data_IF_120964867116
#
_entry.id   IF_120964867116
#
_cell.length_a   1.000
_cell.length_b   1.000
_cell.length_c   1.000
_cell.angle_alpha   90.00
_cell.angle_beta   90.00
_cell.angle_gamma   90.00
#
_symmetry.space_group_name_H-M   'P 1'
#
loop_
_entity.id
_entity.type
_entity.pdbx_description
1 polymer ?
#
# COMPACT_ATOMS: atom_id res chain seq x y z
N UNK A 1 -25.44 -20.18 15.60
CA UNK A 1 -24.51 -19.50 15.40
C UNK A 1 -24.65 -17.88 14.86
N UNK A 2 -25.06 -16.82 15.33
CA UNK A 2 -25.07 -15.58 15.19
C UNK A 2 -24.28 -15.10 14.59
N UNK A 3 -24.33 -14.37 13.18
CA UNK A 3 -23.12 -13.62 12.62
C UNK A 3 -23.45 -12.08 12.86
N UNK A 4 -24.09 -11.52 13.35
CA UNK A 4 -24.72 -10.49 13.95
C UNK A 4 -24.06 -9.48 14.85
N UNK A 5 -22.51 -9.81 14.72
CA UNK A 5 -21.78 -9.43 15.83
C UNK A 5 -22.20 -7.82 14.69
N UNK A 6 -22.69 -7.37 15.38
CA UNK A 6 -22.56 -5.71 15.19
C UNK A 6 -21.03 -4.85 16.08
N UNK A 7 -20.61 -4.87 15.54
CA UNK A 7 -19.21 -4.42 15.63
C UNK A 7 -19.27 -3.20 16.14
N UNK A 8 -19.75 -2.82 17.59
CA UNK A 8 -19.21 -1.55 18.09
C UNK A 8 -18.07 -1.34 18.25
N UNK A 9 -17.49 -0.80 16.98
CA UNK A 9 -15.91 0.59 16.95
C UNK A 9 -16.43 1.48 17.45
N UNK A 10 -15.29 2.59 17.81
CA UNK A 10 -15.28 4.11 18.10
C UNK A 10 -15.51 4.39 17.02
N UNK A 11 -16.70 5.48 16.88
CA UNK A 11 -17.40 5.93 15.95
C UNK A 11 -16.62 7.25 16.20
N UNK A 12 -16.30 8.21 17.06
CA UNK A 12 -15.65 9.30 17.48
C UNK A 12 -14.39 9.44 16.97
N UNK A 13 -14.02 9.61 15.77
CA UNK A 13 -12.80 10.39 15.26
C UNK A 13 -11.78 9.33 14.53
N UNK A 14 -11.92 7.63 14.66
CA UNK A 14 -11.66 6.99 13.78
C UNK A 14 -12.44 6.66 12.35
N UNK A 15 -11.47 7.31 11.92
CA UNK A 15 -11.69 7.07 9.97
C UNK A 15 -10.82 5.96 9.36
N UNK A 16 -11.09 5.13 8.20
CA UNK A 16 -10.46 3.70 7.80
C UNK A 16 -10.77 2.72 8.62
N UNK A 17 -11.82 2.77 9.38
CA UNK A 17 -11.71 1.60 10.43
C UNK A 17 -12.16 0.23 9.39
N UNK A 18 -11.67 -1.28 9.69
CA UNK A 18 -12.28 -2.45 9.08
C UNK A 18 -12.53 -3.06 10.62
N UNK A 19 -13.98 -3.64 10.11
CA UNK A 19 -14.40 -4.89 11.52
C UNK A 19 -14.19 -6.46 10.94
N UNK A 20 -13.37 -6.89 12.19
CA UNK A 20 -13.12 -8.49 11.43
C UNK A 20 -14.75 -9.09 12.16
N UNK A 21 -15.37 -9.88 11.02
CA UNK A 21 -16.52 -10.27 11.02
C UNK A 21 -16.59 -11.72 12.21
N UNK A 22 -15.39 -12.29 12.61
CA UNK A 22 -14.98 -13.46 12.95
C UNK A 22 -15.11 -13.06 14.91
N UNK A 23 -14.44 -12.13 14.94
CA UNK A 23 -13.81 -11.74 16.31
C UNK A 23 -14.54 -10.04 17.03
N UNK A 24 -15.16 -10.01 16.29
CA UNK A 24 -15.96 -8.49 16.29
C UNK A 24 -14.62 -7.15 16.87
N UNK A 25 -13.54 -7.75 16.36
CA UNK A 25 -12.51 -7.09 16.76
C UNK A 25 -12.03 -5.70 15.38
N UNK A 26 -12.21 -4.48 16.03
CA UNK A 26 -11.86 -3.19 14.93
C UNK A 26 -10.21 -2.83 15.28
N UNK A 27 -9.92 -2.80 13.58
CA UNK A 27 -8.42 -2.67 13.54
C UNK A 27 -8.85 -0.90 12.32
N UNK A 28 -7.75 -0.85 11.89
CA UNK A 28 -7.35 -0.15 10.87
C UNK A 28 -7.33 -0.85 9.33
N UNK A 29 -7.99 -0.07 8.46
CA UNK A 29 -8.11 -0.63 6.97
C UNK A 29 -6.82 -0.41 6.66
N UNK A 30 -6.56 -1.68 5.22
CA UNK A 30 -5.17 -1.37 5.30
C UNK A 30 -4.52 -0.39 4.50
N UNK A 31 -3.47 0.12 4.69
CA UNK A 31 -2.69 1.41 4.12
C UNK A 31 -2.94 2.76 5.43
N UNK A 32 -3.27 2.18 6.56
CA UNK A 32 -3.88 3.23 7.69
C UNK A 32 -3.31 2.74 9.03
N UNK A 33 -3.00 3.81 10.16
CA UNK A 33 -2.52 2.76 11.35
C UNK A 33 -2.75 4.14 12.26
N UNK A 34 -2.18 4.48 13.41
CA UNK A 34 -2.46 5.49 14.28
C UNK A 34 -3.86 4.90 15.66
N UNK A 35 -3.59 5.71 16.45
CA UNK A 35 -4.91 4.93 18.09
C UNK A 35 -6.16 5.08 16.74
N UNK A 36 -6.62 6.04 15.82
CA UNK A 36 -8.08 6.82 15.34
C UNK A 36 -7.77 6.21 13.66
N UNK A 37 -6.80 5.31 13.23
CA UNK A 37 -6.60 4.94 11.90
C UNK A 37 -6.67 6.11 10.79
N UNK A 38 -6.09 7.20 11.51
CA UNK A 38 -6.11 8.76 11.00
C UNK A 38 -4.70 9.03 9.83
N UNK A 39 -4.02 8.17 10.07
CA UNK A 39 -2.51 8.37 9.81
C UNK A 39 -2.35 7.55 8.63
N UNK A 40 -1.92 7.63 7.66
CA UNK A 40 -1.58 6.85 6.36
C UNK A 40 -0.08 6.20 6.43
N UNK A 41 0.08 5.17 5.92
CA UNK A 41 1.20 4.76 6.05
C UNK A 41 2.49 5.46 5.67
N UNK A 42 3.30 5.58 6.10
CA UNK A 42 4.81 6.35 5.45
C UNK A 42 4.98 5.12 4.41
N UNK A 43 5.95 6.04 3.26
CA UNK A 43 6.48 5.37 2.42
C UNK A 43 7.57 3.94 2.60
N UNK A 44 7.14 3.02 1.64
CA UNK A 44 8.18 2.29 1.75
C UNK A 44 7.58 1.13 3.17
N UNK A 45 6.04 1.34 3.32
CA UNK A 45 5.42 0.52 3.89
C UNK A 45 3.84 0.30 3.35
N UNK A 46 3.31 -0.66 3.59
CA UNK A 46 1.98 -1.26 3.43
C UNK A 46 0.95 -2.41 4.00
N UNK A 47 -0.49 -2.49 4.07
CA UNK A 47 -0.72 -3.05 4.96
C UNK A 47 -1.59 -2.56 5.91
N UNK A 48 -2.07 -3.77 7.06
CA UNK A 48 -2.67 -3.16 7.72
C UNK A 48 -1.60 -2.79 9.07
N UNK A 49 -2.47 -2.10 9.73
CA UNK A 49 -1.42 -1.08 10.49
C UNK A 49 0.58 -0.71 9.65
N UNK A 50 0.91 -0.87 8.59
CA UNK A 50 1.91 -0.59 7.76
C UNK A 50 3.10 -1.40 8.28
N UNK A 51 2.61 -2.55 8.90
CA UNK A 51 3.48 -3.36 9.01
C UNK A 51 4.48 -4.18 8.17
N UNK A 52 3.72 -4.26 7.21
CA UNK A 52 4.73 -4.87 5.81
C UNK A 52 5.90 -3.72 5.27
N UNK A 53 6.78 -4.20 4.61
CA UNK A 53 7.74 -3.64 4.13
C UNK A 53 7.63 -3.82 2.30
N UNK A 54 7.48 -2.54 1.72
CA UNK A 54 8.04 -2.78 0.42
C UNK A 54 8.93 -3.26 -0.51
N UNK A 55 8.70 -4.02 -1.22
CA UNK A 55 9.64 -4.53 -2.06
C UNK A 55 10.49 -3.96 -3.09
N UNK A 56 9.81 -2.56 -3.72
CA UNK A 56 10.17 -1.46 -4.63
C UNK A 56 11.46 -1.28 -4.21
N UNK A 57 11.83 -1.20 -5.79
CA UNK A 57 13.43 -1.28 -6.18
C UNK A 57 13.65 0.63 -6.32
N UNK A 58 14.92 0.82 -6.87
CA UNK A 58 14.88 2.15 -7.34
C UNK A 58 13.89 3.68 -6.73
N UNK A 59 14.23 3.13 -5.60
CA UNK A 59 12.99 4.41 -4.69
C UNK A 59 11.73 3.81 -5.46
N UNK A 60 10.86 3.16 -5.48
CA UNK A 60 9.86 3.98 -6.49
C UNK A 60 8.68 3.18 -5.37
N UNK A 61 8.07 4.38 -4.97
CA UNK A 61 7.10 4.69 -4.26
C UNK A 61 6.13 3.11 -4.27
N UNK A 62 5.34 2.32 -3.18
CA UNK A 62 4.20 1.47 -3.10
C UNK A 62 3.06 1.83 -2.99
N UNK A 63 2.03 1.39 -3.09
CA UNK A 63 0.48 1.67 -2.38
C UNK A 63 0.65 1.09 -1.33
N UNK A 64 -0.34 2.03 -0.41
CA UNK A 64 0.48 1.82 0.99
C UNK A 64 -0.86 0.56 1.63
N UNK A 65 -1.78 0.01 0.42
CA UNK A 65 -2.39 -0.79 0.61
C UNK A 65 -2.32 -2.45 0.51
N UNK A 66 -1.61 -2.45 -0.71
CA UNK A 66 -1.45 -3.92 -1.49
C UNK A 66 0.09 -3.74 -1.72
N UNK A 67 0.95 -2.85 -1.47
CA UNK A 67 2.47 -2.88 -1.92
C UNK A 67 2.82 -2.89 -2.75
N UNK A 68 1.65 -2.43 -4.12
CA UNK A 68 2.20 -2.67 -5.34
C UNK A 68 3.05 -1.60 -6.03
N UNK A 69 4.18 -1.80 -6.38
CA UNK A 69 5.43 -0.64 -7.15
C UNK A 69 4.60 0.21 -8.21
N UNK A 70 4.42 1.46 -8.07
CA UNK A 70 4.51 2.68 -8.82
C UNK A 70 5.86 3.18 -9.45
N UNK A 71 6.30 2.41 -10.48
CA UNK A 71 7.04 2.78 -11.90
C UNK A 71 7.50 3.79 -12.07
N UNK A 72 7.61 5.20 -11.20
CA UNK A 72 7.60 6.94 -11.60
C UNK A 72 8.55 7.09 -12.48
N UNK A 73 10.26 6.43 -12.20
CA UNK A 73 10.56 6.85 -12.56
C UNK A 73 11.04 6.37 -14.18
N UNK A 74 11.34 7.20 -15.30
CA UNK A 74 10.92 6.59 -16.54
C UNK A 74 12.22 5.61 -17.21
N UNK A 75 11.39 4.64 -17.85
CA UNK A 75 12.93 3.65 -18.31
C UNK A 75 12.73 2.24 -17.14
N UNK A 76 12.28 2.47 -15.60
CA UNK A 76 11.90 0.98 -15.14
C UNK A 76 10.06 0.59 -15.31
N UNK A 77 10.34 -0.67 -14.80
CA UNK A 77 9.51 -1.49 -15.60
C UNK A 77 9.49 -2.76 -14.38
N UNK A 78 8.84 -3.58 -14.49
CA UNK A 78 8.61 -4.95 -13.90
C UNK A 78 7.76 -4.94 -12.08
N UNK A 79 7.53 -5.36 -11.55
CA UNK A 79 6.44 -5.88 -10.53
C UNK A 79 7.30 -4.55 -9.30
N UNK A 80 8.79 -5.38 -9.47
CA UNK A 80 9.20 -4.45 -8.51
C UNK A 80 10.14 -3.28 -8.98
N UNK A 81 9.93 -3.00 -10.15
CA UNK A 81 10.88 -2.05 -10.99
C UNK A 81 11.58 -2.27 -10.73
N UNK A 82 12.13 -3.56 -11.23
CA UNK A 82 13.81 -3.99 -11.16
C UNK A 82 14.03 -3.85 -12.56
N UNK A 83 13.35 -4.05 -13.31
CA UNK A 83 13.84 -3.64 -14.80
C UNK A 83 14.18 -2.38 -15.46
N UNK A 84 15.19 -1.96 -15.36
CA UNK A 84 15.75 -0.63 -15.85
C UNK A 84 15.95 -1.20 -17.79
N UNK A 85 15.02 -0.05 -18.22
CA UNK A 85 15.61 -0.03 -19.87
C UNK A 85 16.87 0.81 -19.95
N UNK A 86 17.31 -0.14 -20.49
CA UNK A 86 19.20 0.31 -20.83
C UNK A 86 19.16 1.79 -21.28
N UNK A 87 19.54 2.63 -21.47
CA UNK A 87 19.71 4.07 -22.09
C UNK A 87 19.89 4.01 -23.26
N UNK A 88 21.05 2.39 -23.81
CA UNK A 88 21.37 2.53 -25.30
C UNK A 88 19.99 1.99 -26.37
N UNK A 89 19.17 1.44 -25.50
CA UNK A 89 17.39 1.06 -26.20
C UNK A 89 16.74 2.22 -26.37
N UNK A 90 17.23 3.73 -26.18
CA UNK A 90 16.51 4.63 -26.62
C UNK A 90 17.24 5.72 -27.61
N UNK A 91 18.38 5.49 -27.80
CA UNK A 91 19.30 5.99 -28.72
C UNK A 91 18.81 5.54 -29.94
N UNK A 92 18.84 4.22 -30.52
CA UNK A 92 18.57 3.21 -31.47
C UNK A 92 17.25 3.48 -31.95
N UNK A 93 16.19 3.98 -31.45
CA UNK A 93 14.97 4.16 -31.71
C UNK A 93 14.10 5.96 -32.15
N UNK A 94 15.11 6.94 -32.20
CA UNK A 94 15.01 8.48 -32.35
C UNK A 94 16.05 8.69 -33.20
N UNK A 95 16.42 7.93 -34.31
CA UNK A 95 16.52 8.43 -35.13
C UNK A 95 16.03 8.30 -36.21
N UNK A 96 15.05 9.73 -36.52
CA UNK A 96 14.49 10.22 -37.40
C UNK A 96 15.01 11.08 -37.93
#
# INVERSE_FOLDING_TARGET
>A
MDCSQNCTCPEIGAWNVHCENETGLCSCQDGYHGQNCSLQCENGYFGRNCSEKCMCQNNSPCSPVNGACNCSSPGWTGDFCERGRAYSYYIQNHTD
#
